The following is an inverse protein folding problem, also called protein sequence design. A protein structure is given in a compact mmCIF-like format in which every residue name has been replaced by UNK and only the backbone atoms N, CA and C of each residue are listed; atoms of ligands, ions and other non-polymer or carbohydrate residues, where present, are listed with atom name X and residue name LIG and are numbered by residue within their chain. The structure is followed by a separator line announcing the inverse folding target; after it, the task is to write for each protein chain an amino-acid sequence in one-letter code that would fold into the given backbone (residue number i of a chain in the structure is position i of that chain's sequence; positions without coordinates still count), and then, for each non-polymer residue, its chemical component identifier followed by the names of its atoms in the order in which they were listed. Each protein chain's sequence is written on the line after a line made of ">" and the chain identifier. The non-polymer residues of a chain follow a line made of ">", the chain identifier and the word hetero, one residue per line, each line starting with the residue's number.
data_IF_231807968325
#
_entry.id   IF_231807968325
#
_cell.length_a   1.000
_cell.length_b   1.000
_cell.length_c   1.000
_cell.angle_alpha   90.00
_cell.angle_beta   90.00
_cell.angle_gamma   90.00
#
_symmetry.space_group_name_H-M   'P 1'
#
loop_
_entity.id
_entity.type
_entity.pdbx_description
1 polymer ?
#
# COMPACT_ATOMS: atom_id res chain seq x y z
N UNK A 1 4.77 -5.47 -8.82
CA UNK A 1 4.68 -5.45 -7.67
C UNK A 1 4.06 -6.68 -7.66
N UNK A 2 2.58 -6.94 -8.03
CA UNK A 2 2.00 -8.58 -7.39
C UNK A 2 2.74 -9.63 -7.54
N UNK A 3 3.12 -9.34 -8.86
CA UNK A 3 4.03 -11.04 -8.90
C UNK A 3 4.88 -11.39 -8.03
N UNK A 4 5.97 -9.90 -7.66
CA UNK A 4 7.09 -10.29 -6.68
C UNK A 4 6.69 -10.74 -5.54
N UNK A 5 5.11 -10.33 -5.07
CA UNK A 5 4.75 -10.16 -3.56
C UNK A 5 4.43 -11.45 -3.87
N UNK A 6 3.46 -12.14 -5.08
CA UNK A 6 3.21 -13.88 -4.94
C UNK A 6 4.47 -14.45 -5.36
N UNK A 7 5.59 -14.23 -6.12
CA UNK A 7 6.64 -15.25 -5.81
C UNK A 7 7.03 -15.89 -4.30
N UNK A 8 7.00 -14.19 -3.20
CA UNK A 8 7.64 -14.46 -2.12
C UNK A 8 6.81 -15.30 -1.17
N UNK A 9 5.44 -15.91 -1.56
CA UNK A 9 4.37 -16.54 -0.94
C UNK A 9 3.07 -15.94 -0.09
N UNK A 10 2.99 -14.34 -0.82
CA UNK A 10 2.25 -13.64 -0.12
C UNK A 10 0.76 -13.87 -1.06
N UNK A 11 -0.22 -13.85 -0.45
CA UNK A 11 -1.59 -13.88 -0.81
C UNK A 11 -1.87 -12.40 -1.42
N UNK A 12 -1.99 -11.71 -2.74
CA UNK A 12 -2.59 -10.69 -3.57
C UNK A 12 -3.77 -10.14 -3.72
N UNK A 13 -4.45 -9.35 -3.06
CA UNK A 13 -5.71 -8.87 -2.66
C UNK A 13 -5.77 -8.16 -4.02
N UNK A 14 -6.70 -7.55 -4.79
CA UNK A 14 -6.88 -6.94 -6.08
C UNK A 14 -8.28 -6.07 -5.18
N UNK A 15 -8.28 -4.79 -4.70
CA UNK A 15 -9.22 -3.78 -4.29
C UNK A 15 -9.92 -3.14 -4.74
N UNK A 16 -11.03 -2.79 -5.15
CA UNK A 16 -11.79 -1.30 -6.16
C UNK A 16 -13.13 -1.23 -6.47
N UNK A 17 -13.81 -0.38 -7.27
CA UNK A 17 -14.73 -0.87 -7.31
C UNK A 17 -14.93 -1.55 -8.43
N UNK A 18 -16.61 -1.76 -9.38
CA UNK A 18 -17.26 -2.63 -10.32
C UNK A 18 -16.10 -2.02 -11.43
N UNK A 19 -15.91 -0.61 -11.68
CA UNK A 19 -15.30 -0.12 -12.66
C UNK A 19 -13.95 -0.48 -12.65
N UNK A 20 -12.91 -0.94 -11.78
CA UNK A 20 -11.69 -0.87 -11.65
C UNK A 20 -11.74 -2.67 -11.89
N UNK A 21 -12.63 -3.17 -12.00
CA UNK A 21 -12.36 -4.74 -12.27
C UNK A 21 -11.78 -5.21 -13.74
N UNK A 22 -11.99 -4.45 -14.77
CA UNK A 22 -11.16 -4.96 -16.32
C UNK A 22 -9.66 -4.78 -15.78
N UNK A 23 -9.20 -3.48 -15.09
CA UNK A 23 -7.94 -3.19 -15.16
C UNK A 23 -7.18 -4.57 -14.12
N UNK A 24 -8.04 -4.92 -12.94
CA UNK A 24 -7.46 -5.37 -12.09
C UNK A 24 -7.33 -6.99 -13.02
N UNK A 25 -8.44 -7.24 -13.40
CA UNK A 25 -8.15 -8.35 -14.54
C UNK A 25 -6.75 -8.87 -14.97
N UNK A 26 -6.79 -7.12 -16.24
CA UNK A 26 -5.21 -6.85 -16.47
C UNK A 26 -4.57 -7.29 -15.60
N UNK A 27 -4.26 -6.64 -14.35
CA UNK A 27 -3.30 -6.88 -13.58
C UNK A 27 -3.12 -8.28 -13.02
N UNK A 28 -4.23 -8.92 -12.58
CA UNK A 28 -3.79 -10.38 -12.29
C UNK A 28 -3.60 -11.23 -13.45
N UNK A 29 -3.65 -10.97 -14.81
CA UNK A 29 -3.29 -11.78 -16.09
C UNK A 29 -1.92 -11.63 -16.21
N UNK A 30 -1.65 -10.06 -15.88
CA UNK A 30 0.11 -9.85 -16.16
C UNK A 30 0.74 -10.68 -15.09
N UNK A 31 0.05 -10.88 -13.92
CA UNK A 31 1.07 -11.58 -12.86
C UNK A 31 0.96 -12.78 -12.88
N UNK A 32 0.19 -14.31 -13.71
CA UNK A 32 0.04 -15.10 -14.04
C UNK A 32 -1.07 -15.78 -13.26
N UNK A 33 -2.14 -14.92 -13.52
CA UNK A 33 -3.18 -15.29 -12.44
C UNK A 33 -3.01 -15.59 -10.88
N UNK A 34 -2.10 -14.57 -10.20
CA UNK A 34 -1.27 -15.26 -8.90
C UNK A 34 -2.24 -14.38 -7.70
N UNK A 35 -3.23 -13.33 -8.38
CA UNK A 35 -4.17 -12.31 -7.63
C UNK A 35 -5.72 -12.62 -7.16
N UNK A 36 -5.91 -12.41 -6.14
CA UNK A 36 -7.64 -12.83 -6.38
C UNK A 36 -8.42 -10.83 -7.01
N UNK A 37 -8.68 -10.67 -7.82
CA UNK A 37 -9.76 -9.77 -8.17
C UNK A 37 -11.32 -10.01 -7.08
N UNK A 38 -11.05 -8.85 -5.81
CA UNK A 38 -11.96 -8.72 -5.47
C UNK A 38 -12.78 -7.11 -5.69
N UNK A 39 -12.27 -6.48 -7.04
CA UNK A 39 -13.01 -5.38 -7.61
C UNK A 39 -14.63 -5.36 -7.89
N UNK A 40 -15.18 -4.40 -7.54
CA UNK A 40 -16.99 -4.54 -7.32
C UNK A 40 -17.61 -6.19 -6.64
N UNK A 41 -16.44 -7.01 -5.98
CA UNK A 41 -17.43 -8.01 -5.24
C UNK A 41 -17.58 -7.91 -3.65
N UNK A 42 -17.35 -7.07 -2.95
CA UNK A 42 -17.33 -6.53 -1.96
C UNK A 42 -18.31 -5.44 -1.86
N UNK A 43 -18.94 -5.67 -0.53
CA UNK A 43 -19.42 -4.40 -0.13
C UNK A 43 -18.70 -3.41 0.82
N UNK A 44 -18.58 -2.07 1.26
CA UNK A 44 -17.55 -1.58 2.02
C UNK A 44 -17.60 -1.96 2.98
N UNK A 45 -18.06 -2.67 3.74
CA UNK A 45 -18.18 -3.17 5.34
C UNK A 45 -17.24 -4.50 4.83
N UNK A 46 -17.47 -5.53 3.62
CA UNK A 46 -16.83 -6.56 3.41
C UNK A 46 -15.09 -6.02 3.59
N UNK A 47 -15.34 -5.04 2.79
CA UNK A 47 -13.99 -4.62 1.97
C UNK A 47 -13.01 -4.08 3.49
N UNK A 48 -13.68 -3.20 4.21
CA UNK A 48 -12.89 -2.77 5.63
C UNK A 48 -12.62 -4.05 6.48
N UNK A 49 -13.80 -5.03 6.44
CA UNK A 49 -12.79 -6.37 7.01
C UNK A 49 -12.00 -7.04 6.86
N UNK A 50 -12.00 -7.17 5.55
CA UNK A 50 -10.56 -7.58 4.32
C UNK A 50 -9.17 -7.13 5.06
N UNK A 51 -9.53 -5.73 4.63
CA UNK A 51 -8.42 -4.36 5.00
C UNK A 51 -8.00 -4.65 6.18
N UNK A 52 -8.60 -5.27 6.97
CA UNK A 52 -8.51 -5.35 8.46
C UNK A 52 -7.03 -6.68 8.82
N UNK A 53 -7.65 -7.71 7.93
CA UNK A 53 -6.61 -8.92 7.91
C UNK A 53 -5.59 -8.71 7.11
N UNK A 54 -5.58 -7.91 5.98
CA UNK A 54 -4.28 -7.37 5.14
C UNK A 54 -2.95 -7.03 6.22
N UNK A 55 -1.78 -7.81 5.78
CA UNK A 55 -0.60 -7.50 6.74
C UNK A 55 -0.12 -5.96 6.18
N UNK A 56 0.25 -5.70 4.50
CA UNK A 56 0.47 -4.54 4.20
C UNK A 56 -0.43 -4.35 3.20
N UNK A 57 -1.03 -2.83 2.77
CA UNK A 57 -1.68 -2.15 1.84
C UNK A 57 -0.99 -1.46 1.13
N UNK A 58 -0.92 -1.38 -0.20
CA UNK A 58 -0.27 -0.32 -1.68
C UNK A 58 -1.30 0.24 -2.01
N UNK A 59 -1.50 1.11 -1.84
CA UNK A 59 -2.56 2.33 -2.61
C UNK A 59 -2.02 3.22 -3.29
N UNK A 60 -3.18 4.06 -4.06
CA UNK A 60 -3.18 5.38 -4.55
C UNK A 60 -3.44 6.14 -3.44
N UNK A 61 -3.76 7.58 -3.93
CA UNK A 61 -4.59 8.64 -2.63
C UNK A 61 -6.09 7.87 -3.05
N UNK A 62 -6.67 7.31 -1.85
CA UNK A 62 -8.22 6.84 -2.39
C UNK A 62 -8.85 7.11 -0.94
N UNK A 63 -10.10 6.85 -1.39
CA UNK A 63 -10.98 6.31 0.44
C UNK A 63 -10.43 5.03 0.85
N UNK A 64 -9.94 4.21 -0.32
CA UNK A 64 -9.35 3.04 0.97
C UNK A 64 -8.34 3.09 1.63
N UNK A 65 -7.58 4.01 1.01
CA UNK A 65 -5.80 4.44 1.98
C UNK A 65 -6.41 5.38 3.20
N UNK A 66 -7.42 5.74 3.23
CA UNK A 66 -7.93 6.33 4.35
C UNK A 66 -8.30 5.24 5.50
N UNK A 67 -9.39 3.85 4.93
CA UNK A 67 -9.34 2.95 5.72
C UNK A 67 -8.04 2.34 6.05
N UNK A 68 -7.50 2.09 5.48
CA UNK A 68 -6.29 1.02 5.67
C UNK A 68 -5.08 1.77 6.62
N UNK A 69 -5.05 3.08 6.74
CA UNK A 69 -4.46 3.91 7.86
C UNK A 69 -5.29 3.90 8.84
N UNK A 70 -6.72 4.14 8.91
CA UNK A 70 -7.78 4.13 10.30
C UNK A 70 -7.81 2.62 10.94
N UNK A 71 -7.27 1.42 10.13
CA UNK A 71 -7.25 0.08 10.43
C UNK A 71 -5.88 -0.15 11.06
N UNK A 72 -4.77 1.04 10.84
CA UNK A 72 -3.63 0.91 11.07
C UNK A 72 -3.04 -0.29 10.70
N UNK A 73 -2.97 -0.62 9.32
CA UNK A 73 -1.96 -1.61 8.32
C UNK A 73 -0.53 -0.70 7.96
N UNK A 74 0.00 -1.72 7.75
CA UNK A 74 1.11 -0.92 6.89
C UNK A 74 0.82 -0.87 5.60
N UNK A 75 1.07 0.59 5.23
CA UNK A 75 0.80 1.54 4.10
C UNK A 75 1.69 2.38 3.34
N UNK A 76 1.76 1.39 2.41
CA UNK A 76 2.21 2.45 1.22
C UNK A 76 1.42 3.14 0.49
N UNK A 77 1.34 4.79 0.51
CA UNK A 77 0.79 5.11 -0.54
C UNK A 77 1.05 5.83 -1.89
N UNK A 78 1.09 5.79 -2.27
CA UNK A 78 1.66 6.21 -4.06
C UNK A 78 0.91 7.86 -4.49
N UNK A 79 1.79 8.86 -4.51
CA UNK A 79 1.08 10.10 -4.92
C UNK A 79 1.38 10.31 -5.84
N UNK A 80 0.73 10.45 -7.28
CA UNK A 80 1.32 11.19 -8.51
C UNK A 80 0.07 12.56 -8.44
N UNK A 81 -0.94 12.94 -9.29
CA UNK A 81 -0.88 13.97 -9.63
C UNK A 81 -2.13 14.78 -8.32
N UNK A 82 -2.06 14.15 -6.96
CA UNK A 82 -2.24 14.16 -5.96
C UNK A 82 -1.32 14.84 -4.97
N UNK A 83 -1.52 15.40 -4.14
CA UNK A 83 -0.51 15.45 -2.49
C UNK A 83 -0.78 15.34 -1.62
N UNK A 84 0.09 14.29 -0.71
CA UNK A 84 0.00 14.20 0.57
C UNK A 84 -0.48 15.56 1.21
N UNK A 85 0.51 16.96 1.29
CA UNK A 85 -0.11 17.89 1.68
C UNK A 85 -1.51 18.08 2.39
N UNK A 86 -2.26 17.69 0.91
CA UNK A 86 -3.61 17.98 1.66
C UNK A 86 -4.85 16.76 1.88
N UNK A 87 -4.28 15.46 1.27
CA UNK A 87 -4.55 14.57 1.66
C UNK A 87 -3.65 13.10 2.10
N UNK A 88 -3.16 13.42 3.63
CA UNK A 88 -2.11 12.78 4.44
C UNK A 88 -2.69 11.33 4.68
N UNK A 89 -2.41 10.20 4.85
CA UNK A 89 -2.65 9.00 5.29
C UNK A 89 -2.73 9.23 6.92
N UNK A 90 -3.49 9.44 7.70
CA UNK A 90 -3.54 9.83 8.90
C UNK A 90 -2.75 8.16 9.49
N UNK A 91 -1.63 8.29 9.67
CA UNK A 91 -1.01 6.86 10.40
C UNK A 91 0.38 7.04 10.51
N UNK A 92 0.58 6.93 11.50
CA UNK A 92 2.18 6.45 11.66
C UNK A 92 2.86 5.00 10.72
N UNK A 93 1.83 4.29 10.47
CA UNK A 93 2.71 3.12 9.83
C UNK A 93 2.77 3.11 8.51
N UNK A 94 2.45 4.97 7.76
CA UNK A 94 2.60 4.56 6.39
C UNK A 94 3.53 5.45 5.84
N UNK A 95 4.16 4.94 4.78
CA UNK A 95 5.34 5.67 3.72
C UNK A 95 4.60 5.97 2.69
N UNK A 96 4.88 7.34 2.22
CA UNK A 96 4.31 7.98 1.08
C UNK A 96 5.74 7.45 -0.26
N UNK A 97 5.22 7.41 -0.74
CA UNK A 97 5.78 7.20 -2.40
C UNK A 97 5.24 8.32 -3.70
N UNK A 98 6.41 9.21 -4.10
CA UNK A 98 5.94 9.81 -5.07
C UNK A 98 7.61 10.33 -5.96
N UNK A 99 7.29 10.29 -7.14
CA UNK A 99 8.28 10.92 -8.33
C UNK A 99 8.66 12.51 -7.29
N UNK A 100 8.07 13.33 -7.58
CA UNK A 100 8.01 14.76 -7.19
C UNK A 100 8.58 15.68 -8.49
N UNK A 101 7.81 14.97 -9.37
CA UNK A 101 8.14 16.18 -10.82
C UNK A 101 7.71 17.28 -10.97
N UNK A 102 8.08 17.90 -11.83
CA UNK A 102 7.50 19.24 -11.71
C UNK A 102 6.62 19.79 -12.50
N UNK A 103 5.87 19.15 -12.83
CA UNK A 103 4.69 19.28 -13.41
C UNK A 103 3.62 18.30 -12.18
N UNK A 104 4.11 17.73 -11.08
CA UNK A 104 2.99 17.16 -9.54
C UNK A 104 3.47 18.04 -8.37
N UNK A 105 2.48 17.78 -7.51
CA UNK A 105 0.90 17.95 -7.80
C UNK A 105 0.51 18.26 -8.92
N UNK A 106 -0.41 18.02 -10.34
CA UNK A 106 -1.32 18.87 -10.90
C UNK A 106 -2.79 19.20 -10.87
N UNK A 107 -3.38 17.89 -9.57
CA UNK A 107 -4.81 17.59 -9.31
C UNK A 107 -5.83 17.61 -10.53
N UNK A 108 -5.16 16.84 -11.32
CA UNK A 108 -5.59 16.64 -12.74
C UNK A 108 -6.18 15.28 -12.60
N UNK A 109 -7.62 14.85 -12.94
CA UNK A 109 -7.89 13.36 -13.20
C UNK A 109 -7.19 12.87 -14.74
N UNK A 110 -7.02 13.52 -15.62
CA UNK A 110 -6.48 13.86 -16.93
C UNK A 110 -5.06 14.10 -17.40
N UNK A 111 -3.97 13.66 -17.30
CA UNK A 111 -2.73 13.95 -17.20
C UNK A 111 -2.94 15.22 -18.44
N UNK A 112 -2.52 16.58 -18.26
CA UNK A 112 -2.55 17.62 -19.28
C UNK A 112 -1.46 17.15 -20.18
N UNK A 113 -0.18 16.32 -19.76
CA UNK A 113 0.75 16.31 -20.73
C UNK A 113 0.64 14.93 -21.16
N UNK A 114 -0.16 13.99 -20.83
CA UNK A 114 -0.71 13.12 -21.79
C UNK A 114 0.46 11.94 -21.28
N UNK A 115 1.51 12.04 -20.75
CA UNK A 115 2.36 10.91 -20.56
C UNK A 115 2.47 10.22 -19.12
N UNK A 116 1.89 10.56 -18.30
CA UNK A 116 1.52 9.83 -16.75
C UNK A 116 2.50 9.44 -15.98
N UNK A 117 3.93 10.25 -16.16
CA UNK A 117 4.75 9.84 -16.27
C UNK A 117 5.26 9.81 -14.60
N UNK A 118 4.16 10.62 -13.78
CA UNK A 118 4.34 10.39 -12.10
C UNK A 118 3.99 9.11 -11.57
N UNK A 119 3.06 8.59 -11.95
CA UNK A 119 2.98 7.06 -12.33
C UNK A 119 3.56 5.56 -12.86
N UNK A 120 3.80 5.99 -14.19
CA UNK A 120 4.18 5.05 -15.27
C UNK A 120 6.24 5.12 -15.04
N UNK A 121 6.69 5.98 -14.19
CA UNK A 121 8.04 5.97 -14.14
C UNK A 121 8.17 5.44 -12.67
N UNK A 122 7.43 5.68 -11.90
CA UNK A 122 7.35 4.43 -10.90
C UNK A 122 8.26 3.46 -10.71
N UNK A 123 8.64 3.21 -10.02
CA UNK A 123 9.26 1.59 -10.57
C UNK A 123 8.97 0.61 -9.06
N UNK A 124 8.35 -0.74 -9.75
CA UNK A 124 8.00 -1.71 -8.65
C UNK A 124 8.51 -1.73 -7.22
N UNK A 125 10.04 -1.38 -7.44
CA UNK A 125 10.97 -1.61 -6.54
C UNK A 125 10.89 -0.56 -5.47
N UNK A 126 10.65 0.49 -5.60
CA UNK A 126 10.64 1.83 -4.97
C UNK A 126 9.30 1.62 -3.72
N UNK A 127 8.46 0.86 -4.24
CA UNK A 127 7.08 0.95 -3.65
C UNK A 127 7.56 -0.69 -2.80
N UNK A 128 8.43 -1.73 -3.42
CA UNK A 128 8.40 -2.65 -2.47
C UNK A 128 9.58 -2.48 -1.05
N UNK A 129 10.13 -1.82 -1.38
CA UNK A 129 11.16 -0.98 -0.57
C UNK A 129 10.86 -0.33 0.64
N UNK A 130 9.90 0.35 0.04
CA UNK A 130 8.92 1.04 1.11
C UNK A 130 7.85 0.48 2.29
N UNK A 131 7.48 -0.56 1.54
CA UNK A 131 6.92 -1.76 2.39
C UNK A 131 7.58 -2.70 3.34
N UNK A 132 9.17 -3.01 2.86
CA UNK A 132 10.06 -3.31 3.92
C UNK A 132 10.11 -2.81 4.76
N UNK A 133 10.78 -1.16 4.62
CA UNK A 133 11.24 -0.24 5.51
C UNK A 133 10.37 -0.14 6.83
N UNK A 134 8.70 -0.84 6.68
CA UNK A 134 7.94 -0.50 7.49
C UNK A 134 7.67 -1.67 8.18
N UNK A 135 7.87 -2.85 7.81
CA UNK A 135 7.80 -4.30 8.36
C UNK A 135 9.32 -4.01 9.02
N UNK A 136 10.61 -3.45 8.57
CA UNK A 136 11.77 -3.90 9.46
C UNK A 136 11.60 -2.46 10.74
N UNK A 137 10.77 -1.81 10.55
CA UNK A 137 10.37 -0.36 11.62
C UNK A 137 9.59 -1.23 12.71
N UNK A 138 8.66 -1.78 12.55
CA UNK A 138 8.02 -2.97 13.67
C UNK A 138 8.63 -3.98 14.35
N UNK A 139 9.81 -4.79 13.92
CA UNK A 139 10.50 -5.52 14.39
C UNK A 139 11.71 -4.69 15.12
N UNK A 140 12.29 -3.86 14.86
CA UNK A 140 12.73 -2.69 16.01
C UNK A 140 11.91 -2.23 16.97
N UNK A 141 10.71 -1.80 17.07
CA UNK A 141 10.03 -1.39 18.31
C UNK A 141 9.52 -2.89 18.91
N UNK A 142 9.55 -4.02 18.49
CA UNK A 142 8.98 -5.35 19.28
C UNK A 142 10.17 -5.52 19.91
N UNK A 143 11.19 -5.05 19.44
CA UNK A 143 12.62 -5.85 20.15
C UNK A 143 12.29 -4.77 21.56
N UNK A 144 12.28 -3.25 21.47
CA UNK A 144 12.55 -2.38 22.76
C UNK A 144 11.29 -2.68 23.98
N UNK A 145 10.24 -3.93 23.72
CA UNK A 145 9.45 -3.78 24.89
C UNK A 145 9.49 -4.96 25.59
N UNK A 146 10.81 -5.70 25.78
CA UNK A 146 10.94 -6.39 26.61
C UNK A 146 11.80 -6.28 27.31
N UNK A 147 11.45 -5.63 28.91
CA UNK A 147 12.24 -5.32 29.88
C UNK A 147 13.10 -6.80 29.90
N UNK A 148 14.42 -6.38 30.53
CA UNK A 148 15.61 -7.60 30.72
C UNK A 148 14.77 -7.97 31.74
N UNK A 149 14.36 -9.35 31.85
CA UNK A 149 14.91 -10.01 33.02
C UNK A 149 16.11 -10.29 33.59
N UNK A 150 16.54 -9.42 34.24
CA UNK A 150 17.51 -9.73 34.83
C UNK A 150 17.21 -10.86 35.87
N UNK A 151 18.41 -11.99 35.74
CA UNK A 151 18.23 -13.07 36.09
C UNK A 151 19.22 -12.76 37.50
N UNK A 152 18.18 -12.50 38.78
CA UNK A 152 18.79 -13.00 39.76
C UNK A 152 19.03 -13.95 40.34
N UNK A 153 20.79 -14.08 40.06
CA UNK A 153 21.05 -15.39 41.10
C UNK A 153 21.53 -15.05 42.08
N UNK A 154 20.84 -14.82 43.08
CA UNK A 154 21.07 -14.90 44.93
C UNK A 154 20.88 -16.31 45.48
N UNK A 155 22.37 -17.04 45.82
CA UNK A 155 22.66 -18.11 47.05
C UNK A 155 22.42 -18.94 46.93
#
# INVERSE_FOLDING_TARGET
>A
LARRYAAQGWQVWLFGSQKDFSIAEEINTLSDSLCINLCGQTSLSEAIDLLACADTVVCNDSGLMHLAAALGRKLVAVYGSSSPDHTPPLSSRAQIVSLNLDCSPCFQRECPLGHTDCLNKLMPETVQQAAQALAAAEYSDGLSTFPNLKHNEEA
#
